data_IF_119249752420
#
_entry.id   IF_119249752420
#
_cell.length_a   1.000
_cell.length_b   1.000
_cell.length_c   1.000
_cell.angle_alpha   90.00
_cell.angle_beta   90.00
_cell.angle_gamma   90.00
#
_symmetry.space_group_name_H-M   'P 1'
#
loop_
_entity.id
_entity.type
_entity.pdbx_description
1 polymer ?
#
# COMPACT_ATOMS: atom_id res chain seq x y z
N UNK A 1 -7.25 -4.21 18.58
CA UNK A 1 -6.73 -5.43 17.86
C UNK A 1 -5.50 -5.70 18.89
N UNK A 2 -4.75 -6.32 19.29
CA UNK A 2 -3.64 -6.19 19.99
C UNK A 2 -2.70 -7.01 18.18
N UNK A 3 -1.70 -5.85 17.96
CA UNK A 3 -0.35 -6.30 16.70
C UNK A 3 0.37 -7.64 17.50
N UNK A 4 0.33 -8.73 16.32
CA UNK A 4 1.19 -10.22 16.77
C UNK A 4 2.27 -9.50 16.64
N UNK A 5 2.82 -9.78 17.87
CA UNK A 5 4.57 -9.64 18.07
C UNK A 5 5.28 -9.66 16.79
N UNK A 6 5.50 -8.61 16.49
CA UNK A 6 6.54 -8.43 14.92
C UNK A 6 6.45 -7.80 13.89
N UNK A 7 5.16 -7.38 13.76
CA UNK A 7 4.56 -6.38 12.87
C UNK A 7 4.86 -5.17 13.23
N UNK A 8 5.30 -4.28 12.37
CA UNK A 8 5.33 -2.71 11.81
C UNK A 8 4.54 -1.82 11.90
N UNK A 9 4.09 -1.37 12.38
CA UNK A 9 2.91 0.11 12.19
C UNK A 9 3.82 0.75 11.32
N UNK A 10 2.93 1.57 9.97
CA UNK A 10 3.51 2.70 9.49
C UNK A 10 2.34 3.24 9.62
N UNK A 11 2.78 4.44 10.13
CA UNK A 11 1.35 5.91 9.92
C UNK A 11 1.66 6.66 8.26
N UNK A 12 0.51 6.52 7.65
CA UNK A 12 0.74 6.92 6.50
C UNK A 12 -0.49 8.17 5.94
N UNK A 13 -0.11 9.08 5.91
CA UNK A 13 -0.91 10.15 5.00
C UNK A 13 -1.10 10.07 4.04
N UNK A 14 -2.30 10.24 3.80
CA UNK A 14 -2.79 9.81 2.20
C UNK A 14 -3.30 11.44 2.20
N UNK A 15 -2.69 12.03 0.70
CA UNK A 15 -4.08 13.03 0.34
C UNK A 15 -5.41 12.82 0.33
N UNK A 16 -6.49 13.94 -0.19
CA UNK A 16 -7.53 13.62 -0.40
C UNK A 16 -8.00 12.84 -1.98
N UNK A 17 -7.21 13.00 -2.72
CA UNK A 17 -7.21 12.13 -3.92
C UNK A 17 -6.75 10.94 -4.15
N UNK A 18 -5.76 10.12 -3.40
CA UNK A 18 -5.44 9.09 -2.95
C UNK A 18 -6.73 8.69 -1.81
N UNK A 19 -6.94 9.53 -0.85
CA UNK A 19 -8.13 8.96 -0.13
C UNK A 19 -9.60 8.48 -0.93
N UNK A 20 -9.74 9.34 -1.68
CA UNK A 20 -10.78 8.94 -2.62
C UNK A 20 -10.52 7.37 -3.66
N UNK A 21 -9.38 7.67 -4.31
CA UNK A 21 -9.50 6.26 -4.84
C UNK A 21 -9.13 4.81 -3.87
N UNK A 22 -8.62 4.91 -2.99
CA UNK A 22 -8.51 4.00 -1.88
C UNK A 22 -9.65 3.65 -1.47
N UNK A 23 -10.69 4.30 -1.45
CA UNK A 23 -12.37 4.25 -0.88
C UNK A 23 -12.64 2.89 -2.14
N UNK A 24 -12.93 3.63 -3.74
CA UNK A 24 -12.83 3.08 -4.63
C UNK A 24 -12.37 1.62 -4.70
N UNK A 25 -10.91 1.59 -4.31
CA UNK A 25 -10.30 -0.04 -4.07
C UNK A 25 -10.77 -0.50 -3.11
N UNK A 26 -11.27 -0.41 -2.74
CA UNK A 26 -11.71 -0.99 -0.98
C UNK A 26 -13.75 -1.33 -1.15
N UNK A 27 -14.55 -0.53 -2.18
CA UNK A 27 -15.48 -0.82 -2.68
C UNK A 27 -15.31 -2.34 -3.66
N UNK A 28 -14.40 -1.78 -4.69
CA UNK A 28 -14.12 -2.58 -5.83
C UNK A 28 -13.57 -4.35 -5.34
N UNK A 29 -13.01 -4.36 -4.55
CA UNK A 29 -12.22 -5.81 -4.25
C UNK A 29 -12.69 -5.93 -2.29
N UNK A 30 -13.72 -5.38 -1.62
CA UNK A 30 -14.47 -5.66 -0.67
C UNK A 30 -13.01 -6.12 0.38
N UNK A 31 -12.30 -5.63 0.16
CA UNK A 31 -10.79 -5.61 0.94
C UNK A 31 -10.34 -4.44 2.28
N UNK A 32 -9.84 -5.05 3.71
CA UNK A 32 -9.34 -3.93 4.68
C UNK A 32 -8.52 -3.06 3.43
N UNK A 33 -8.34 -1.47 4.13
CA UNK A 33 -7.39 -0.93 3.60
C UNK A 33 -6.19 -1.09 4.29
N UNK A 34 -5.70 -1.72 5.10
CA UNK A 34 -4.28 -2.80 5.20
C UNK A 34 -4.30 -3.67 4.36
N UNK A 35 -5.12 -4.40 3.94
CA UNK A 35 -4.78 -5.41 3.49
C UNK A 35 -3.95 -4.81 1.56
N UNK A 36 -5.22 -4.20 1.19
CA UNK A 36 -5.00 -2.91 -0.12
C UNK A 36 -3.16 -2.16 -0.37
N UNK A 37 -3.42 -1.76 0.95
CA UNK A 37 -1.49 -1.37 1.31
C UNK A 37 -0.46 -2.45 0.78
N UNK A 38 -0.98 -3.16 1.84
CA UNK A 38 0.21 -4.67 1.92
C UNK A 38 0.43 -5.07 0.52
N UNK A 39 -0.99 -5.39 -0.23
CA UNK A 39 -0.45 -5.92 -1.44
C UNK A 39 -0.01 -5.02 -2.48
N UNK A 40 0.30 -3.39 -2.42
CA UNK A 40 0.51 -2.57 -3.06
C UNK A 40 1.97 -2.59 -2.90
N UNK A 41 2.51 -2.80 -1.47
CA UNK A 41 3.72 -3.09 -1.04
C UNK A 41 4.68 -3.84 -1.87
N UNK A 42 3.63 -5.52 -2.00
CA UNK A 42 4.06 -6.32 -2.19
C UNK A 42 4.75 -6.12 -4.17
N UNK A 43 3.69 -5.60 -4.73
CA UNK A 43 3.76 -5.66 -6.13
C UNK A 43 4.70 -4.37 -5.98
N UNK A 44 5.35 -3.39 -5.76
CA UNK A 44 6.21 -2.52 -5.45
C UNK A 44 7.88 -3.45 -5.24
N UNK A 45 7.88 -4.18 -4.76
CA UNK A 45 8.97 -4.85 -4.29
C UNK A 45 8.92 -6.05 -5.51
N UNK A 46 7.99 -6.32 -6.00
CA UNK A 46 7.90 -7.41 -7.34
C UNK A 46 8.77 -6.92 -8.28
N UNK A 47 7.84 -4.99 -8.70
CA UNK A 47 8.81 -4.34 -9.73
C UNK A 47 10.31 -4.43 -9.60
N UNK A 48 10.39 -3.81 -8.35
CA UNK A 48 11.95 -3.47 -8.26
C UNK A 48 12.27 -4.46 -8.62
N UNK A 49 12.64 -6.11 -8.48
CA UNK A 49 13.15 -7.40 -8.30
C UNK A 49 12.61 -7.72 -9.63
N UNK A 50 11.70 -7.59 -10.55
CA UNK A 50 11.80 -7.23 -12.26
C UNK A 50 12.33 -6.59 -12.78
N UNK A 51 13.18 -5.24 -12.20
CA UNK A 51 14.32 -4.39 -13.09
C UNK A 51 13.16 -3.31 -13.46
N UNK A 52 11.99 -3.00 -12.58
CA UNK A 52 11.38 -2.03 -13.65
C UNK A 52 11.86 -0.31 -12.73
N UNK A 53 12.32 0.64 -13.11
CA UNK A 53 12.19 1.89 -12.70
C UNK A 53 11.11 2.14 -11.81
N UNK A 54 11.76 2.56 -10.82
CA UNK A 54 10.43 3.62 -9.57
C UNK A 54 11.19 4.62 -9.80
N UNK A 55 10.47 6.03 -11.14
CA UNK A 55 11.30 7.04 -10.55
C UNK A 55 10.77 7.85 -9.44
N UNK A 56 9.35 7.38 -8.78
CA UNK A 56 9.21 8.25 -7.88
C UNK A 56 9.75 7.76 -6.25
N UNK A 57 10.70 6.60 -6.26
CA UNK A 57 11.50 6.26 -5.70
C UNK A 57 12.97 6.96 -5.66
N UNK A 58 13.62 7.36 -7.01
CA UNK A 58 14.45 7.92 -7.25
C UNK A 58 14.56 9.18 -7.01
N UNK A 59 15.63 9.81 -5.91
CA UNK A 59 16.14 11.32 -5.45
C UNK A 59 15.91 11.95 -6.76
#
# INVERSE_FOLDING_TARGET
>A
MPIAVGNKRLPVTLDEKRQKEFQQLKQKYGKSEAKIMCIALDLLIAQEKAGFELPALRK
#
